data_IF_132086997968
#
_entry.id   IF_132086997968
#
_cell.length_a   1.000
_cell.length_b   1.000
_cell.length_c   1.000
_cell.angle_alpha   90.00
_cell.angle_beta   90.00
_cell.angle_gamma   90.00
#
_symmetry.space_group_name_H-M   'P 1'
#
loop_
_entity.id
_entity.type
_entity.pdbx_description
1 polymer ?
#
# COMPACT_ATOMS: atom_id res chain seq x y z
N UNK A 1 1.85 -7.55 -33.51
CA UNK A 1 2.85 -6.72 -33.03
C UNK A 1 2.20 -5.34 -32.44
N UNK A 2 1.44 -4.85 -33.87
CA UNK A 2 1.06 -3.38 -33.70
C UNK A 2 -0.06 -3.06 -33.22
N UNK A 3 -0.88 -4.15 -33.25
CA UNK A 3 -2.07 -4.42 -31.90
C UNK A 3 -1.88 -4.59 -30.43
N UNK A 4 -0.79 -5.38 -30.43
CA UNK A 4 -0.18 -5.28 -28.69
C UNK A 4 0.04 -3.70 -28.51
N UNK A 5 1.12 -2.88 -29.07
CA UNK A 5 1.34 -1.40 -29.16
C UNK A 5 0.07 -0.37 -28.34
N UNK A 6 -0.59 -0.96 -29.45
CA UNK A 6 -1.69 0.29 -29.46
C UNK A 6 -2.53 -0.21 -28.31
N UNK A 7 -2.72 -1.62 -27.66
CA UNK A 7 -3.41 -1.60 -26.66
C UNK A 7 -2.63 -1.63 -25.22
N UNK A 8 -1.04 -1.37 -25.03
CA UNK A 8 -0.16 -0.62 -24.01
C UNK A 8 -0.31 0.73 -24.21
N UNK A 9 -0.11 1.30 -24.94
CA UNK A 9 -0.53 2.60 -24.92
C UNK A 9 -1.81 3.30 -24.38
N UNK A 10 -2.89 2.71 -25.28
CA UNK A 10 -4.53 3.06 -24.52
C UNK A 10 -4.01 2.43 -22.93
N UNK A 11 -3.55 1.42 -22.55
CA UNK A 11 -3.72 1.45 -21.21
C UNK A 11 -3.01 2.05 -20.42
N UNK A 12 -1.58 2.62 -20.77
CA UNK A 12 -0.97 3.35 -19.93
C UNK A 12 -1.42 5.23 -20.18
N UNK A 13 -2.16 5.49 -20.98
CA UNK A 13 -3.07 7.07 -21.22
C UNK A 13 -4.22 7.19 -20.31
N UNK A 14 -4.84 5.88 -20.50
CA UNK A 14 -6.17 5.20 -18.82
C UNK A 14 -5.10 5.25 -17.66
N UNK A 15 -4.49 4.94 -17.08
CA UNK A 15 -4.14 5.07 -16.19
C UNK A 15 -3.07 5.50 -15.96
N UNK A 16 -2.73 6.65 -16.78
CA UNK A 16 -2.28 7.87 -15.98
C UNK A 16 -3.40 8.82 -15.97
N UNK A 17 -4.66 9.17 -16.88
CA UNK A 17 -5.51 9.68 -16.79
C UNK A 17 -5.87 9.42 -15.28
N UNK A 18 -5.79 8.62 -14.71
CA UNK A 18 -7.01 7.90 -13.65
C UNK A 18 -6.24 8.47 -12.20
N UNK A 19 -4.48 8.28 -12.39
CA UNK A 19 -3.77 8.66 -11.32
C UNK A 19 -3.68 9.98 -11.25
N UNK A 20 -4.06 10.85 -12.34
CA UNK A 20 -3.97 12.65 -12.35
C UNK A 20 -5.09 12.82 -12.02
N UNK A 21 -6.29 12.10 -11.85
CA UNK A 21 -7.62 12.36 -11.31
C UNK A 21 -7.22 12.32 -9.91
N UNK A 22 -7.10 11.42 -9.84
CA UNK A 22 -6.93 10.29 -8.05
C UNK A 22 -5.81 11.38 -7.16
N UNK A 23 -4.92 12.28 -7.34
CA UNK A 23 -4.33 13.10 -7.09
C UNK A 23 -5.09 14.35 -6.75
N UNK A 24 -5.33 14.69 -8.04
CA UNK A 24 -6.72 16.13 -7.13
C UNK A 24 -7.88 15.87 -6.31
N UNK A 25 -8.23 14.53 -6.25
CA UNK A 25 -8.94 14.10 -5.53
C UNK A 25 -8.72 14.03 -4.41
N UNK A 26 -7.16 13.29 -4.18
CA UNK A 26 -6.29 13.27 -3.08
C UNK A 26 -6.38 14.86 -2.23
N UNK A 27 -5.90 15.63 -2.97
CA UNK A 27 -5.36 17.12 -2.57
C UNK A 27 -6.62 18.07 -2.47
N UNK A 28 -7.68 17.53 -2.69
CA UNK A 28 -9.06 18.36 -2.74
C UNK A 28 -9.27 17.39 -1.06
N UNK A 29 -9.35 16.20 -0.64
CA UNK A 29 -9.43 16.00 0.54
C UNK A 29 -8.66 16.56 1.67
N UNK A 30 -7.71 16.23 1.14
CA UNK A 30 -6.63 17.05 2.24
C UNK A 30 -7.10 18.01 2.66
N UNK A 31 -7.46 19.32 1.54
CA UNK A 31 -7.68 20.69 1.84
C UNK A 31 -8.77 21.00 3.30
N UNK A 32 -10.10 19.81 2.41
CA UNK A 32 -10.78 20.02 3.39
C UNK A 32 -10.97 19.39 5.10
N UNK A 33 -10.08 18.55 5.01
CA UNK A 33 -9.86 17.90 6.63
C UNK A 33 -9.10 19.05 7.07
N UNK A 34 -7.66 19.58 6.29
CA UNK A 34 -6.95 20.75 6.95
C UNK A 34 -8.21 21.90 8.05
N UNK A 35 -9.53 22.48 6.99
CA UNK A 35 -9.96 22.76 7.12
C UNK A 35 -11.21 22.87 8.13
N UNK A 36 -11.47 21.59 8.36
CA UNK A 36 -12.29 20.53 9.38
C UNK A 36 -11.14 21.14 10.68
N UNK A 37 -9.60 20.84 10.73
CA UNK A 37 -8.87 20.57 12.37
C UNK A 37 -8.67 22.01 12.49
N UNK A 38 -8.89 22.92 11.68
CA UNK A 38 -9.16 24.50 11.62
C UNK A 38 -10.19 25.20 12.43
N UNK A 39 -11.43 24.39 12.06
CA UNK A 39 -12.82 24.93 12.23
C UNK A 39 -13.38 24.19 13.94
N UNK A 40 -12.40 23.11 14.12
CA UNK A 40 -12.40 22.13 15.52
C UNK A 40 -11.34 22.57 16.68
N UNK A 41 -10.46 23.13 16.01
CA UNK A 41 -9.63 23.73 16.95
C UNK A 41 -10.13 25.11 17.64
N UNK A 42 -10.94 26.08 16.85
CA UNK A 42 -11.52 27.01 17.29
C UNK A 42 -12.86 26.81 18.18
N UNK A 43 -12.96 25.55 17.40
CA UNK A 43 -14.36 25.08 18.61
C UNK A 43 -13.89 25.17 19.94
N UNK A 44 -12.60 23.81 20.07
CA UNK A 44 -12.11 23.55 21.27
C UNK A 44 -11.86 25.17 22.28
N UNK A 45 -11.23 26.54 21.67
CA UNK A 45 -10.59 27.41 21.69
C UNK A 45 -11.30 28.27 22.44
N UNK A 46 -13.01 28.15 21.72
CA UNK A 46 -14.29 28.88 22.53
C UNK A 46 -14.83 27.77 23.55
N UNK A 47 -14.73 27.02 23.67
CA UNK A 47 -15.76 26.08 24.52
C UNK A 47 -14.44 25.73 26.28
N UNK A 48 -13.31 26.11 25.94
CA UNK A 48 -12.18 26.36 26.97
C UNK A 48 -12.66 27.17 27.67
N UNK A 49 -12.74 28.56 27.52
CA UNK A 49 -13.09 29.77 27.67
C UNK A 49 -14.15 29.53 28.29
N UNK A 50 -15.17 29.33 28.10
CA UNK A 50 -16.27 29.35 28.39
C UNK A 50 -16.50 28.31 29.71
N UNK A 51 -16.12 27.00 29.73
CA UNK A 51 -15.46 26.15 31.21
C UNK A 51 -14.78 26.83 31.77
N UNK A 52 -13.75 27.68 31.22
CA UNK A 52 -12.77 28.79 32.27
C UNK A 52 -14.11 29.80 32.93
N UNK A 53 -14.74 30.05 32.36
CA UNK A 53 -15.67 31.38 33.22
C UNK A 53 -16.54 30.61 33.99
N UNK A 54 -16.88 29.06 33.92
CA UNK A 54 -17.77 28.38 34.80
C UNK A 54 -19.30 28.43 34.15
N UNK A 55 -19.66 28.71 32.75
CA UNK A 55 -20.46 29.01 31.94
C UNK A 55 -21.02 27.69 31.17
N UNK A 56 -20.14 26.88 30.95
CA UNK A 56 -20.44 25.46 30.29
C UNK A 56 -19.81 24.14 31.29
N UNK A 57 -20.37 22.82 31.13
CA UNK A 57 -19.64 22.07 31.73
C UNK A 57 -18.59 21.22 30.91
N UNK A 58 -17.60 20.17 31.69
CA UNK A 58 -16.80 19.67 31.41
C UNK A 58 -16.59 18.87 30.07
N UNK A 59 -18.12 18.28 29.94
CA UNK A 59 -18.26 16.85 29.11
C UNK A 59 -18.50 17.54 27.41
N UNK A 60 -18.94 18.89 27.31
CA UNK A 60 -18.48 19.80 26.07
C UNK A 60 -16.96 19.52 25.78
N UNK A 61 -16.87 20.10 26.86
CA UNK A 61 -14.82 20.63 26.15
C UNK A 61 -14.71 19.49 25.73
N UNK A 62 -14.56 18.06 26.80
CA UNK A 62 -13.65 16.51 26.16
C UNK A 62 -14.79 16.46 25.01
N UNK A 63 -15.84 16.35 24.61
CA UNK A 63 -16.32 15.55 23.19
C UNK A 63 -15.60 16.73 21.94
N UNK A 64 -15.50 18.18 22.22
CA UNK A 64 -14.77 18.83 21.42
C UNK A 64 -13.82 18.10 21.46
N UNK A 65 -12.62 18.10 22.35
CA UNK A 65 -11.26 17.62 22.29
C UNK A 65 -11.27 16.34 21.36
N UNK A 66 -12.52 15.57 21.43
CA UNK A 66 -12.28 14.04 21.09
C UNK A 66 -12.98 14.65 19.19
N UNK A 67 -13.45 15.64 19.18
CA UNK A 67 -13.88 15.42 17.70
C UNK A 67 -12.59 16.10 17.20
N UNK A 68 -11.72 16.76 17.68
CA UNK A 68 -10.62 17.71 17.16
C UNK A 68 -9.35 16.33 16.93
N UNK A 69 -9.36 15.54 18.13
CA UNK A 69 -8.89 14.36 17.79
C UNK A 69 -8.89 13.53 16.39
N UNK A 70 -10.37 13.05 16.20
CA UNK A 70 -10.57 12.59 14.73
C UNK A 70 -10.70 13.30 13.99
N UNK A 71 -10.82 14.45 13.82
CA UNK A 71 -10.37 15.49 12.93
C UNK A 71 -8.84 15.01 12.00
N UNK A 72 -7.86 15.58 13.24
CA UNK A 72 -7.00 15.28 12.79
C UNK A 72 -6.22 14.27 12.21
N UNK A 73 -6.77 12.70 13.30
CA UNK A 73 -6.60 11.41 12.53
C UNK A 73 -7.44 11.17 11.09
N UNK A 74 -7.93 12.44 10.38
CA UNK A 74 -8.70 12.19 9.44
C UNK A 74 -7.91 13.20 8.31
N UNK A 75 -7.25 14.09 9.02
CA UNK A 75 -6.07 14.46 8.10
C UNK A 75 -5.10 13.67 7.50
N UNK A 76 -4.40 13.30 8.51
CA UNK A 76 -3.28 12.96 8.31
C UNK A 76 -3.51 11.56 7.60
N UNK A 77 -4.46 10.72 7.65
CA UNK A 77 -5.03 9.97 6.55
C UNK A 77 -5.36 10.14 5.48
N UNK A 78 -5.60 11.36 4.92
CA UNK A 78 -5.64 11.92 3.69
C UNK A 78 -4.58 12.19 3.07
N UNK A 79 -3.39 12.89 4.36
CA UNK A 79 -2.22 13.41 3.52
C UNK A 79 -1.80 11.97 3.38
N UNK A 80 -1.80 10.80 3.72
CA UNK A 80 -1.05 9.49 3.30
C UNK A 80 -1.60 9.21 1.67
N UNK A 81 -2.94 9.57 1.85
CA UNK A 81 -4.11 8.37 0.23
C UNK A 81 -3.45 9.69 -0.55
N UNK A 82 -2.73 11.32 0.26
CA UNK A 82 -2.19 12.17 -1.43
C UNK A 82 -0.93 12.02 -2.14
N UNK A 83 0.07 11.22 -0.29
CA UNK A 83 1.08 10.97 -0.86
C UNK A 83 1.30 9.41 -1.78
N UNK A 84 0.99 8.82 -1.67
CA UNK A 84 0.45 7.71 -2.22
C UNK A 84 0.08 7.63 -3.94
N UNK A 85 -1.26 8.85 -3.97
CA UNK A 85 -1.33 8.78 -5.24
C UNK A 85 -0.24 9.93 -6.00
N UNK A 86 0.69 10.75 -5.19
CA UNK A 86 1.38 11.12 -6.05
C UNK A 86 2.77 10.45 -6.51
N UNK A 87 2.73 9.42 -5.44
CA UNK A 87 3.63 8.16 -5.95
C UNK A 87 3.21 7.45 -7.25
N UNK A 88 1.88 6.97 -7.42
CA UNK A 88 1.18 6.37 -8.16
C UNK A 88 1.53 7.08 -9.48
N UNK A 89 1.10 8.30 -9.47
CA UNK A 89 1.44 9.47 -10.92
C UNK A 89 3.09 9.10 -11.40
N UNK A 90 3.93 9.49 -10.12
CA UNK A 90 5.33 9.49 -10.96
C UNK A 90 5.63 8.15 -11.07
N UNK A 91 4.95 6.98 -10.93
CA UNK A 91 5.22 5.60 -11.41
C UNK A 91 4.63 5.45 -13.12
N UNK A 92 3.37 6.13 -12.98
CA UNK A 92 2.74 6.19 -14.12
C UNK A 92 3.28 6.75 -15.39
N UNK A 93 3.91 7.83 -14.75
CA UNK A 93 4.79 8.63 -15.86
C UNK A 93 6.45 8.45 -15.57
N UNK A 94 6.62 7.74 -15.35
CA UNK A 94 7.76 6.62 -15.42
C UNK A 94 9.04 7.65 -14.76
N UNK A 95 8.83 8.41 -13.52
CA UNK A 95 9.72 9.43 -13.13
C UNK A 95 10.11 8.95 -11.54
N UNK A 96 9.67 7.59 -11.18
CA UNK A 96 9.66 7.50 -9.90
C UNK A 96 10.92 7.69 -8.95
N UNK A 97 12.32 7.44 -10.13
CA UNK A 97 13.33 7.03 -9.42
C UNK A 97 14.05 8.40 -9.35
N UNK A 98 13.64 9.13 -10.41
CA UNK A 98 13.83 10.54 -10.59
C UNK A 98 13.21 11.18 -8.97
N UNK A 99 11.85 11.32 -8.76
CA UNK A 99 11.49 11.40 -7.71
C UNK A 99 12.11 11.13 -6.69
N UNK A 100 12.55 9.69 -6.62
CA UNK A 100 13.09 9.34 -5.29
C UNK A 100 14.10 9.93 -5.27
N UNK A 101 14.95 10.26 -5.94
CA UNK A 101 16.24 10.86 -5.91
C UNK A 101 17.36 9.82 -5.56
N UNK A 102 16.78 8.43 -6.75
CA UNK A 102 17.58 7.35 -6.99
C UNK A 102 18.48 7.38 -8.16
N UNK A 103 19.58 8.06 -8.73
CA UNK A 103 20.15 7.62 -9.40
C UNK A 103 21.05 6.14 -9.58
N UNK A 104 21.25 5.61 -10.92
CA UNK A 104 21.81 4.42 -10.95
C UNK A 104 23.06 4.95 -12.06
N UNK A 105 23.89 4.51 -10.85
CA UNK A 105 24.98 4.74 -12.07
C UNK A 105 25.27 3.18 -12.39
N UNK A 106 25.42 3.35 -13.93
CA UNK A 106 25.60 1.78 -14.08
C UNK A 106 26.80 1.77 -14.17
N UNK A 107 28.19 1.17 -13.50
CA UNK A 107 29.20 0.70 -13.34
C UNK A 107 29.44 -0.11 -14.54
N UNK A 108 30.84 0.15 -15.11
CA UNK A 108 31.24 -0.86 -16.46
C UNK A 108 30.86 -2.17 -15.91
N UNK A 109 30.36 -2.77 -16.86
CA UNK A 109 29.98 -4.23 -16.64
C UNK A 109 31.48 -4.76 -16.22
N UNK A 110 31.17 -6.53 -15.75
CA UNK A 110 32.66 -7.02 -15.63
C UNK A 110 32.70 -7.11 -16.96
N UNK A 111 33.90 -7.40 -16.99
CA UNK A 111 34.61 -7.92 -18.11
C UNK A 111 33.83 -9.27 -19.19
N UNK A 112 33.69 -10.35 -18.60
CA UNK A 112 32.82 -11.49 -18.83
C UNK A 112 31.56 -11.49 -19.14
N UNK A 113 30.75 -10.00 -18.74
CA UNK A 113 29.78 -9.90 -18.98
C UNK A 113 29.63 -9.12 -20.71
N UNK A 114 30.93 -8.86 -21.23
CA UNK A 114 30.79 -8.14 -22.36
C UNK A 114 30.90 -9.62 -23.36
N UNK A 115 31.50 -10.24 -23.14
CA UNK A 115 32.08 -11.39 -23.98
C UNK A 115 30.71 -12.75 -24.06
N UNK A 116 29.93 -12.66 -22.80
CA UNK A 116 28.57 -13.77 -22.77
C UNK A 116 27.61 -12.42 -23.56
N UNK A 117 27.43 -11.52 -23.85
CA UNK A 117 26.93 -10.13 -24.84
C UNK A 117 27.25 -10.95 -25.97
N UNK A 118 28.29 -10.59 -26.80
CA UNK A 118 28.78 -11.03 -28.01
C UNK A 118 28.30 -12.48 -28.30
N UNK A 119 28.76 -13.12 -27.37
CA UNK A 119 28.56 -14.76 -27.89
C UNK A 119 27.02 -14.93 -27.78
N UNK A 120 26.30 -14.33 -27.24
CA UNK A 120 24.53 -14.50 -27.22
C UNK A 120 24.40 -13.52 -28.74
N UNK A 121 24.97 -12.17 -28.88
CA UNK A 121 24.69 -11.43 -30.56
C UNK A 121 24.87 -12.10 -31.61
N UNK A 122 25.73 -13.29 -31.59
CA UNK A 122 25.64 -14.25 -32.82
C UNK A 122 24.85 -14.67 -32.94
N UNK A 123 24.28 -15.41 -31.91
CA UNK A 123 22.74 -15.97 -32.30
C UNK A 123 21.83 -15.35 -32.56
N UNK A 124 21.64 -14.06 -32.52
CA UNK A 124 20.73 -13.00 -32.96
C UNK A 124 20.53 -12.08 -34.11
N UNK A 125 22.15 -12.64 -34.93
CA UNK A 125 22.08 -11.50 -36.12
C UNK A 125 21.60 -12.50 -37.56
N UNK A 126 20.60 -12.03 -38.21
CA UNK A 126 19.88 -12.01 -38.64
C UNK A 126 20.63 -12.63 -40.17
N UNK A 127 20.97 -13.88 -40.44
CA UNK A 127 21.59 -14.50 -41.04
C UNK A 127 20.95 -14.60 -42.39
N UNK A 128 21.52 -13.70 -43.72
CA UNK A 128 21.12 -13.84 -44.84
C UNK A 128 20.53 -15.58 -45.99
N UNK A 129 21.20 -16.34 -45.29
CA UNK A 129 21.57 -17.67 -45.46
C UNK A 129 21.73 -18.46 -44.71
N UNK A 130 20.77 -18.73 -43.44
CA UNK A 130 20.93 -19.37 -42.74
C UNK A 130 21.57 -21.08 -43.41
N UNK A 131 22.46 -21.67 -43.01
CA UNK A 131 23.04 -22.86 -43.29
C UNK A 131 21.97 -23.49 -42.31
N UNK A 132 21.58 -24.71 -43.22
CA UNK A 132 20.56 -26.05 -42.39
C UNK A 132 21.47 -26.81 -41.70
N UNK A 133 21.81 -26.32 -40.06
CA UNK A 133 22.70 -26.77 -39.48
C UNK A 133 21.66 -27.23 -38.51
N UNK A 134 21.07 -28.29 -38.93
CA UNK A 134 21.02 -29.25 -37.95
C UNK A 134 22.23 -29.97 -37.25
N UNK A 135 22.11 -29.26 -36.28
CA UNK A 135 22.92 -29.52 -34.86
C UNK A 135 23.33 -30.96 -35.03
N UNK A 136 24.60 -32.08 -34.20
CA UNK A 136 24.42 -33.65 -34.64
C UNK A 136 23.32 -34.18 -33.50
N UNK A 137 22.65 -35.00 -33.60
CA UNK A 137 21.28 -34.93 -32.93
C UNK A 137 22.00 -35.29 -31.53
N UNK A 138 21.67 -34.40 -30.44
CA UNK A 138 21.69 -34.95 -28.64
C UNK A 138 21.59 -36.24 -28.69
N UNK A 139 20.63 -37.24 -29.58
CA UNK A 139 20.74 -38.34 -28.91
C UNK A 139 20.99 -38.86 -30.47
N UNK A 140 21.87 -40.12 -30.74
CA UNK A 140 21.90 -41.68 -32.21
C UNK A 140 21.13 -42.84 -30.83
N UNK A 141 21.09 -42.55 -29.60
CA UNK A 141 19.64 -43.89 -28.94
C UNK A 141 18.41 -43.83 -29.76
N UNK A 142 18.50 -45.09 -29.98
CA UNK A 142 16.15 -45.26 -30.50
C UNK A 142 15.70 -45.03 -29.41
N UNK A 143 15.25 -43.95 -29.35
CA UNK A 143 13.79 -43.33 -28.82
C UNK A 143 13.06 -44.23 -28.75
N UNK A 144 12.58 -45.28 -27.75
CA UNK A 144 11.02 -46.16 -27.70
C UNK A 144 10.22 -45.37 -27.13
N UNK A 145 9.05 -44.83 -27.94
CA UNK A 145 7.74 -44.07 -27.22
C UNK A 145 7.14 -44.76 -26.25
N UNK A 146 7.05 -45.96 -26.56
CA UNK A 146 6.48 -47.19 -26.17
C UNK A 146 7.03 -47.73 -24.17
N UNK A 147 8.28 -46.96 -24.08
CA UNK A 147 9.00 -47.14 -22.67
C UNK A 147 8.62 -46.26 -21.82
N UNK A 148 7.52 -46.40 -21.02
CA UNK A 148 7.15 -45.93 -19.70
C UNK A 148 8.13 -46.35 -18.63
N UNK A 149 9.36 -45.88 -18.48
CA UNK A 149 10.64 -45.82 -17.58
C UNK A 149 11.22 -44.68 -17.57
N UNK A 150 11.08 -43.58 -16.21
CA UNK A 150 12.84 -43.23 -16.10
C UNK A 150 13.28 -44.39 -15.82
N UNK A 151 14.66 -44.02 -16.17
CA UNK A 151 15.61 -45.15 -15.78
C UNK A 151 15.43 -44.30 -14.51
N UNK A 152 16.03 -45.83 -13.51
CA UNK A 152 16.02 -45.13 -12.02
C UNK A 152 16.94 -44.48 -11.36
N UNK A 153 17.09 -43.65 -10.86
CA UNK A 153 18.02 -42.83 -10.23
C UNK A 153 18.91 -43.66 -10.07
N UNK A 154 20.01 -44.50 -9.59
CA UNK A 154 20.91 -45.23 -8.72
C UNK A 154 21.21 -43.79 -7.57
N UNK A 155 21.40 -43.95 -5.94
CA UNK A 155 21.25 -42.91 -5.37
C UNK A 155 23.07 -43.05 -5.74
N UNK A 156 23.65 -41.66 -5.66
CA UNK A 156 25.19 -41.49 -6.14
C UNK A 156 25.36 -41.83 -4.40
N UNK A 157 26.61 -42.73 -4.48
CA UNK A 157 27.38 -43.05 -3.21
C UNK A 157 28.18 -41.50 -3.14
N UNK A 158 28.21 -41.38 -1.09
CA UNK A 158 28.27 -40.27 -0.51
C UNK A 158 30.14 -39.89 -1.23
N UNK A 159 30.26 -38.83 -2.01
CA UNK A 159 31.38 -38.37 -2.10
C UNK A 159 31.87 -37.53 -0.73
N UNK A 160 32.70 -37.82 0.42
CA UNK A 160 33.30 -37.43 1.50
C UNK A 160 33.53 -36.18 0.81
N UNK A 161 32.92 -34.99 0.97
CA UNK A 161 33.19 -33.27 0.56
C UNK A 161 33.68 -32.76 1.88
N UNK A 162 34.37 -33.14 2.87
CA UNK A 162 35.38 -32.67 3.72
C UNK A 162 36.82 -31.94 2.86
N UNK A 163 36.61 -31.04 3.23
CA UNK A 163 37.88 -29.95 2.83
C UNK A 163 37.99 -29.02 2.08
N UNK A 164 38.07 -27.70 2.71
CA UNK A 164 38.31 -26.55 2.55
C UNK A 164 37.69 -25.39 1.54
N UNK A 165 36.75 -24.55 2.92
CA UNK A 165 36.70 -23.42 2.87
C UNK A 165 37.11 -22.87 3.05
N UNK A 166 38.02 -21.74 2.51
CA UNK A 166 38.87 -20.55 2.75
C UNK A 166 38.00 -19.47 3.14
N UNK A 167 38.54 -19.57 4.93
CA UNK A 167 37.75 -18.79 5.78
C UNK A 167 38.21 -17.19 5.44
N UNK A 168 37.51 -16.20 5.81
CA UNK A 168 37.51 -14.98 5.90
C UNK A 168 36.52 -13.77 4.62
N UNK A 169 35.45 -13.43 4.94
CA UNK A 169 34.50 -12.07 4.69
C UNK A 169 34.56 -11.45 5.68
N UNK A 170 34.85 -10.32 5.65
CA UNK A 170 34.31 -9.17 6.69
C UNK A 170 33.08 -8.79 6.73
N UNK A 171 32.29 -9.23 7.42
CA UNK A 171 31.15 -7.95 7.71
C UNK A 171 31.40 -6.67 6.90
N UNK A 172 30.30 -6.58 6.27
CA UNK A 172 29.28 -5.63 5.93
C UNK A 172 28.52 -4.92 7.03
N UNK A 173 28.46 -3.62 7.10
CA UNK A 173 27.49 -3.29 7.90
C UNK A 173 26.22 -2.40 7.93
N UNK A 174 25.43 -3.75 7.81
CA UNK A 174 23.44 -3.32 7.78
C UNK A 174 22.94 -3.94 8.55
N UNK A 175 23.29 -4.35 9.48
CA UNK A 175 22.42 -4.89 10.75
C UNK A 175 22.60 -4.52 11.69
N UNK A 176 22.06 -3.36 11.94
CA UNK A 176 21.51 -2.91 13.32
C UNK A 176 20.34 -2.05 12.90
N UNK A 177 19.24 -2.94 13.08
CA UNK A 177 17.95 -1.89 13.52
C UNK A 177 16.51 -3.13 13.18
N UNK A 178 17.02 -4.37 14.28
CA UNK A 178 15.27 -5.12 14.39
C UNK A 178 15.91 -6.18 15.99
N UNK A 179 15.99 -5.16 16.64
CA UNK A 179 15.66 -5.24 18.49
C UNK A 179 14.19 -4.61 18.89
N UNK A 180 13.31 -4.44 18.66
CA UNK A 180 12.30 -4.10 19.38
C UNK A 180 11.92 -5.67 20.12
N UNK A 181 11.82 -5.99 21.62
CA UNK A 181 11.92 -6.28 22.71
C UNK A 181 10.61 -6.76 22.34
N UNK A 182 9.59 -8.17 22.07
CA UNK A 182 9.31 -8.45 22.53
C UNK A 182 8.98 -9.34 23.81
N UNK A 183 8.25 -8.84 24.52
CA UNK A 183 8.30 -9.60 25.94
C UNK A 183 7.25 -10.87 26.17
N UNK A 184 7.37 -11.68 26.20
CA UNK A 184 6.56 -12.77 26.77
C UNK A 184 5.57 -12.25 28.23
N UNK A 185 4.51 -12.01 28.23
CA UNK A 185 3.17 -12.19 29.62
C UNK A 185 3.39 -13.74 30.17
N UNK A 186 4.43 -13.46 30.95
CA UNK A 186 4.30 -14.94 31.71
C UNK A 186 3.41 -14.21 33.31
N UNK A 187 2.10 -15.04 33.62
CA UNK A 187 1.24 -15.12 34.46
C UNK A 187 1.93 -15.78 35.32
N UNK A 188 2.60 -15.56 36.70
CA UNK A 188 3.26 -15.96 37.73
C UNK A 188 1.88 -16.06 38.48
N UNK A 189 1.05 -17.02 38.64
CA UNK A 189 0.66 -17.57 39.84
C UNK A 189 1.08 -17.72 41.43
N UNK A 190 0.76 -16.53 42.47
CA UNK A 190 0.78 -16.44 44.01
C UNK A 190 -0.16 -16.39 44.67
N UNK A 191 -0.12 -17.76 45.14
CA UNK A 191 -1.13 -18.16 46.29
C UNK A 191 -0.73 -17.90 47.38
N UNK A 192 -1.86 -17.10 47.80
CA UNK A 192 -2.28 -16.46 49.54
C UNK A 192 -3.36 -16.64 49.91
N UNK A 193 -3.82 -17.71 50.57
CA UNK A 193 -4.56 -17.89 51.43
C UNK A 193 -5.67 -16.90 52.38
N UNK A 194 -6.81 -17.92 52.09
CA UNK A 194 -8.11 -17.79 53.19
C UNK A 194 -9.05 -17.50 52.98
N UNK A 195 -10.05 -18.64 53.07
CA UNK A 195 -11.49 -18.53 53.59
C UNK A 195 -12.82 -18.46 52.90
N UNK A 196 -13.29 -19.56 52.82
CA UNK A 196 -14.48 -19.80 52.88
C UNK A 196 -15.82 -18.65 52.95
N UNK A 197 -17.21 -19.18 52.60
CA UNK A 197 -17.92 -18.58 51.59
C UNK A 197 -19.34 -18.17 52.12
N UNK A 198 -19.83 -17.36 51.78
CA UNK A 198 -21.44 -17.57 51.76
C UNK A 198 -22.35 -17.29 50.44
N UNK A 199 -23.57 -17.78 50.75
CA UNK A 199 -24.54 -17.88 48.82
C UNK A 199 -24.91 -16.63 49.16
N UNK A 200 -25.50 -16.60 47.65
CA UNK A 200 -27.49 -16.37 47.22
C UNK A 200 -27.36 -15.96 45.91
N UNK A 201 -27.98 -16.94 44.93
CA UNK A 201 -29.15 -16.46 43.90
C UNK A 201 -28.70 -15.55 43.10
N UNK A 202 -28.76 -15.88 41.72
CA UNK A 202 -29.50 -16.96 41.20
C UNK A 202 -29.33 -16.83 39.55
N UNK A 203 -29.71 -18.03 38.84
CA UNK A 203 -30.01 -18.45 37.19
C UNK A 203 -30.81 -17.27 37.01
N UNK A 204 -30.32 -16.87 35.44
CA UNK A 204 -31.69 -16.67 34.61
C UNK A 204 -31.12 -16.69 32.68
N UNK A 205 -31.29 -17.32 32.37
CA UNK A 205 -31.26 -17.76 30.76
C UNK A 205 -32.03 -17.28 30.08
N UNK A 206 -31.80 -16.65 28.60
CA UNK A 206 -32.86 -15.58 28.02
C UNK A 206 -32.50 -15.67 26.81
N UNK A 207 -32.53 -16.18 25.94
CA UNK A 207 -32.33 -16.18 24.12
C UNK A 207 -33.85 -15.13 23.86
N UNK A 208 -33.80 -13.75 23.53
CA UNK A 208 -34.72 -13.62 22.41
C UNK A 208 -34.27 -13.66 20.83
N UNK A 209 -35.10 -13.19 20.12
CA UNK A 209 -34.57 -13.81 18.47
C UNK A 209 -36.24 -12.76 18.08
N UNK A 210 -36.12 -12.03 16.74
CA UNK A 210 -36.64 -11.28 16.05
C UNK A 210 -38.14 -10.25 16.57
N UNK A 211 -38.71 -9.31 15.84
CA UNK A 211 -39.76 -9.15 15.57
C UNK A 211 -40.23 -7.18 15.32
N UNK A 212 -39.88 -7.21 13.61
CA UNK A 212 -40.72 -6.26 12.75
C UNK A 212 -41.43 -4.85 13.48
N UNK A 213 -41.34 -4.02 12.92
CA UNK A 213 -42.22 -3.37 12.00
C UNK A 213 -41.97 -1.89 11.30
N UNK A 214 -42.18 -2.05 9.62
CA UNK A 214 -42.05 -1.11 9.20
C UNK A 214 -43.42 0.19 9.25
N UNK A 215 -42.19 1.71 8.70
CA UNK A 215 -42.90 3.03 9.44
C UNK A 215 -42.66 3.81 7.95
N UNK A 216 -43.36 3.27 6.99
CA UNK A 216 -43.14 4.46 5.59
C UNK A 216 -43.77 6.14 6.16
N UNK A 217 -42.68 7.06 6.04
CA UNK A 217 -43.41 8.29 5.93
C UNK A 217 -43.01 9.13 4.83
N UNK A 218 -43.33 9.28 3.16
CA UNK A 218 -43.25 9.76 2.53
C UNK A 218 -44.15 11.44 2.74
N UNK A 219 -43.69 12.33 2.79
CA UNK A 219 -44.47 13.66 3.12
C UNK A 219 -43.94 14.80 2.86
N UNK A 220 -43.35 15.47 1.97
CA UNK A 220 -43.57 16.94 1.58
C UNK A 220 -42.57 17.93 2.39
N UNK A 221 -42.05 18.77 1.65
CA UNK A 221 -41.58 20.25 2.21
C UNK A 221 -40.87 20.85 0.44
N UNK A 222 -41.88 21.49 0.27
CA UNK A 222 -42.02 22.18 -0.93
C UNK A 222 -41.05 23.58 -0.23
N UNK A 223 -40.20 23.94 -0.83
CA UNK A 223 -39.58 25.25 -0.36
C UNK A 223 -39.26 25.98 -2.02
N UNK A 224 -39.78 27.00 -2.22
CA UNK A 224 -40.13 27.94 -3.21
C UNK A 224 -39.01 28.72 -3.61
N UNK A 225 -38.33 29.46 -4.24
CA UNK A 225 -37.37 30.95 -4.29
C UNK A 225 -36.97 31.57 -3.73
N UNK A 226 -35.28 31.44 -4.08
CA UNK A 226 -35.16 33.05 -4.64
C UNK A 226 -33.76 32.44 -5.49
N UNK A 227 -33.91 33.26 -6.35
CA UNK A 227 -32.51 33.36 -7.86
C UNK A 227 -32.24 34.71 -7.42
N UNK A 228 -30.57 35.19 -6.48
CA UNK A 228 -30.39 36.31 -6.48
C UNK A 228 -29.35 36.16 -7.70
N UNK A 229 -29.21 37.02 -8.82
CA UNK A 229 -28.54 37.80 -9.39
C UNK A 229 -27.67 38.56 -9.43
N UNK A 230 -26.37 38.30 -9.25
CA UNK A 230 -25.51 39.79 -9.01
C UNK A 230 -24.68 39.30 -10.43
N UNK A 231 -24.45 41.01 -10.80
CA UNK A 231 -24.13 41.32 -12.25
C UNK A 231 -22.71 41.32 -12.44
N UNK A 232 -22.32 40.76 -13.48
CA UNK A 232 -20.92 40.96 -14.15
C UNK A 232 -20.72 42.72 -14.47
N UNK A 233 -19.76 43.23 -14.14
CA UNK A 233 -19.14 44.05 -14.09
C UNK A 233 -17.79 44.05 -14.91
N UNK A 234 -18.16 44.61 -16.57
CA UNK A 234 -16.80 44.73 -17.36
C UNK A 234 -15.85 45.60 -16.92
N UNK A 235 -14.68 45.40 -17.14
CA UNK A 235 -13.51 46.50 -17.32
C UNK A 235 -13.42 47.22 -18.49
N UNK A 236 -13.01 48.18 -18.77
CA UNK A 236 -13.15 49.03 -20.34
C UNK A 236 -11.33 48.91 -20.34
N UNK A 237 -11.04 49.06 -21.84
CA UNK A 237 -10.05 48.43 -22.17
C UNK A 237 -8.83 49.30 -22.11
N UNK A 238 -7.56 48.95 -21.92
CA UNK A 238 -5.98 49.72 -21.65
C UNK A 238 -5.89 50.51 -23.15
N UNK A 239 -5.62 51.55 -23.19
CA UNK A 239 -4.90 52.17 -24.23
C UNK A 239 -3.19 51.12 -24.12
#
# INVERSE_FOLDING_TARGET
ERALLDETELRIAHDLSTAARQIRRSLALVKANLKRVEADKDQVRVLSRRYESGAENITFLLIAEQQLAASQSAFFRALTDYQLALRDFHREKGSLLNYAQVGMSEAAWPAPAYQDAVERGRHFTPRGNPPAETGPPVSRGGFNPSSVGAEEITAPTPIDSATNLPANVPASPFEVASQVKQQPIQSSSTNEHATTPDSRHGTLTGTIQAGITEGHNAGQASVVTQAAGIAVQELPPRN
#
